data_IF_880630330666
#
_entry.id   IF_880630330666
#
_cell.length_a   1.000
_cell.length_b   1.000
_cell.length_c   1.000
_cell.angle_alpha   90.00
_cell.angle_beta   90.00
_cell.angle_gamma   90.00
#
_symmetry.space_group_name_H-M   'P 1'
#
loop_
_entity.id
_entity.type
_entity.pdbx_description
1 polymer ?
#
# COMPACT_ATOMS: atom_id res chain seq x y z
N UNK A 1 -9.68 -12.21 -7.09
CA UNK A 1 -10.16 -13.65 -7.97
C UNK A 1 -9.05 -14.57 -8.17
N UNK A 2 -7.91 -13.95 -9.00
CA UNK A 2 -6.47 -14.47 -9.62
C UNK A 2 -5.78 -15.30 -8.56
N UNK A 3 -5.89 -14.47 -7.35
CA UNK A 3 -5.27 -15.48 -6.02
C UNK A 3 -6.05 -17.22 -5.07
N UNK A 4 -7.42 -16.88 -5.22
CA UNK A 4 -7.98 -17.97 -5.00
C UNK A 4 -8.43 -18.96 -6.10
N UNK A 5 -8.52 -18.69 -7.47
CA UNK A 5 -8.27 -19.87 -8.49
C UNK A 5 -7.06 -20.25 -9.08
N UNK A 6 -5.76 -19.89 -8.33
CA UNK A 6 -4.84 -20.44 -8.09
C UNK A 6 -4.22 -21.86 -7.11
N UNK A 7 -5.13 -21.78 -5.97
CA UNK A 7 -5.40 -22.46 -5.07
C UNK A 7 -5.71 -24.04 -5.60
N UNK A 8 -6.20 -23.61 -6.87
CA UNK A 8 -6.84 -25.44 -7.25
C UNK A 8 -8.05 -25.79 -7.09
N UNK A 9 -8.81 -26.64 -7.24
CA UNK A 9 -10.64 -27.34 -6.87
C UNK A 9 -11.00 -26.89 -5.63
N UNK A 10 -9.80 -26.74 -4.22
CA UNK A 10 -10.17 -26.87 -3.09
C UNK A 10 -10.42 -25.36 -2.59
N UNK A 11 -10.02 -24.32 -3.37
CA UNK A 11 -9.47 -23.11 -2.79
C UNK A 11 -9.00 -22.55 -1.89
N UNK A 12 -9.84 -21.92 -0.95
CA UNK A 12 -9.36 -21.71 0.16
C UNK A 12 -8.99 -22.95 1.21
N UNK A 13 -10.22 -23.76 1.16
CA UNK A 13 -10.15 -24.59 2.17
C UNK A 13 -9.01 -25.71 2.40
N UNK A 14 -8.25 -26.00 1.32
CA UNK A 14 -6.94 -26.80 1.06
C UNK A 14 -5.84 -26.69 1.90
N UNK A 15 -4.67 -26.59 1.57
CA UNK A 15 -3.52 -26.22 2.06
C UNK A 15 -3.17 -24.98 2.59
N UNK A 16 -4.39 -24.03 2.36
CA UNK A 16 -4.10 -22.90 2.61
C UNK A 16 -4.49 -22.34 4.20
N UNK A 17 -5.89 -23.00 4.67
CA UNK A 17 -6.44 -22.73 5.61
C UNK A 17 -5.56 -23.51 6.25
N UNK A 18 -4.91 -24.73 6.24
CA UNK A 18 -4.06 -25.62 6.91
C UNK A 18 -3.25 -25.33 7.49
N UNK A 19 -2.43 -24.44 6.96
CA UNK A 19 -1.03 -23.48 6.74
C UNK A 19 -1.57 -22.26 7.69
N UNK A 20 -2.37 -21.73 7.28
CA UNK A 20 -3.22 -20.47 8.24
C UNK A 20 -3.33 -20.79 9.73
N UNK A 21 -3.99 -21.81 10.09
CA UNK A 21 -4.29 -22.49 11.22
C UNK A 21 -3.32 -22.92 12.25
N UNK A 22 -2.35 -23.58 11.28
CA UNK A 22 -1.28 -23.89 11.87
C UNK A 22 -0.47 -22.35 12.71
N UNK A 23 -0.23 -21.46 11.61
CA UNK A 23 0.76 -20.25 11.52
C UNK A 23 -0.13 -19.70 12.45
N UNK A 24 -1.69 -19.54 12.67
CA UNK A 24 -2.08 -19.10 13.90
C UNK A 24 -2.10 -19.74 15.04
N UNK A 25 -1.87 -20.88 15.41
CA UNK A 25 -1.49 -21.24 16.33
C UNK A 25 -0.19 -20.83 17.07
N UNK A 26 0.36 -21.16 16.64
CA UNK A 26 2.02 -20.84 16.75
C UNK A 26 2.35 -19.49 16.70
N UNK A 27 1.45 -18.61 16.45
CA UNK A 27 1.89 -17.28 16.46
C UNK A 27 1.16 -16.36 18.33
N UNK A 28 -0.13 -17.42 18.16
CA UNK A 28 -0.90 -17.19 19.47
C UNK A 28 0.25 -17.77 21.07
N UNK A 29 0.55 -18.90 20.17
CA UNK A 29 1.28 -19.71 21.47
C UNK A 29 2.85 -19.20 21.68
N UNK A 30 3.17 -18.43 20.85
CA UNK A 30 4.23 -17.23 20.84
C UNK A 30 3.85 -15.94 20.79
N UNK A 31 2.77 -15.74 21.67
CA UNK A 31 2.07 -14.10 22.11
C UNK A 31 3.29 -13.22 22.37
N UNK A 32 3.59 -13.56 23.68
CA UNK A 32 4.47 -13.11 24.69
C UNK A 32 6.02 -12.81 24.23
N UNK A 33 6.98 -13.13 23.11
CA UNK A 33 7.60 -12.74 22.29
C UNK A 33 7.53 -11.62 21.53
N UNK A 34 6.28 -12.07 20.63
CA UNK A 34 5.69 -10.92 20.01
C UNK A 34 5.24 -9.70 20.02
N UNK A 35 4.22 -9.75 21.24
CA UNK A 35 3.82 -8.16 21.80
C UNK A 35 5.19 -7.82 22.29
N UNK A 36 6.57 -8.67 23.13
CA UNK A 36 7.27 -7.72 23.67
C UNK A 36 7.93 -6.61 22.14
N UNK A 37 7.89 -7.11 21.02
CA UNK A 37 8.17 -6.50 20.11
C UNK A 37 7.35 -5.77 19.23
N UNK A 38 6.26 -5.84 19.51
CA UNK A 38 5.47 -4.69 18.29
C UNK A 38 5.07 -3.71 19.80
N UNK A 39 5.31 -3.91 21.15
CA UNK A 39 5.33 -2.75 22.01
C UNK A 39 6.20 -1.68 22.22
N UNK A 40 7.56 -2.39 21.39
CA UNK A 40 8.62 -0.98 21.03
C UNK A 40 8.35 0.01 19.81
N UNK A 41 7.00 -0.44 18.76
CA UNK A 41 7.47 0.32 18.00
C UNK A 41 5.89 1.04 18.10
N UNK A 42 4.98 0.61 19.29
CA UNK A 42 3.86 1.85 19.53
C UNK A 42 4.73 2.62 20.74
N UNK A 43 5.37 2.28 21.50
CA UNK A 43 6.27 3.45 22.26
C UNK A 43 7.19 4.77 21.50
N UNK A 44 7.81 4.24 20.58
CA UNK A 44 8.47 4.67 19.40
C UNK A 44 7.81 5.94 18.73
N UNK A 45 8.29 7.28 19.47
CA UNK A 45 7.62 8.45 18.80
C UNK A 45 7.66 8.80 17.59
N UNK A 46 8.93 8.22 16.49
CA UNK A 46 9.09 8.38 15.25
C UNK A 46 7.96 7.62 14.49
N UNK A 47 7.51 6.42 14.92
CA UNK A 47 6.71 5.68 14.06
C UNK A 47 5.00 6.41 13.55
N UNK A 48 4.96 6.66 12.38
CA UNK A 48 4.11 7.03 11.78
C UNK A 48 2.83 6.23 11.05
N UNK A 49 2.10 5.59 11.97
CA UNK A 49 0.90 4.88 11.17
C UNK A 49 0.04 5.08 10.02
N UNK A 50 -0.24 6.13 10.22
CA UNK A 50 -1.10 7.12 9.16
C UNK A 50 -1.22 8.59 9.16
N UNK A 51 -0.89 9.38 8.60
CA UNK A 51 -1.16 10.51 8.30
C UNK A 51 -2.42 10.83 7.11
N UNK A 52 -3.42 11.32 7.97
CA UNK A 52 -5.27 11.39 7.24
C UNK A 52 -4.40 12.25 6.35
N UNK A 53 -4.69 11.98 4.99
CA UNK A 53 -4.70 12.84 4.23
C UNK A 53 -5.36 14.10 3.58
N UNK A 54 -5.81 14.82 4.15
CA UNK A 54 -6.91 15.96 3.98
C UNK A 54 -6.22 16.67 2.90
N UNK A 55 -7.25 16.70 1.67
CA UNK A 55 -7.30 17.32 0.87
C UNK A 55 -6.29 17.53 -0.20
N UNK A 56 -6.21 16.77 -1.03
CA UNK A 56 -5.79 16.69 -2.62
C UNK A 56 -6.93 17.46 -3.20
N UNK A 57 -6.98 18.71 -3.19
CA UNK A 57 -8.00 19.54 -3.97
C UNK A 57 -7.77 19.37 -5.58
N UNK A 58 -8.95 19.31 -5.94
CA UNK A 58 -9.45 18.72 -7.17
C UNK A 58 -8.63 19.24 -8.63
N UNK A 59 -8.19 18.54 -9.27
CA UNK A 59 -7.45 18.83 -11.03
C UNK A 59 -7.99 17.84 -11.34
N UNK A 60 -8.68 17.66 -12.89
CA UNK A 60 -9.21 16.81 -13.07
C UNK A 60 -7.82 16.57 -14.27
N UNK A 61 -7.53 15.76 -13.78
CA UNK A 61 -6.59 14.80 -15.09
C UNK A 61 -7.21 14.13 -15.90
N UNK A 62 -7.01 14.77 -17.26
CA UNK A 62 -7.77 14.11 -18.67
C UNK A 62 -6.55 13.00 -18.94
N UNK A 63 -7.10 11.75 -19.35
CA UNK A 63 -6.69 10.54 -19.68
C UNK A 63 -5.29 10.23 -20.47
N UNK A 64 -4.60 11.65 -20.89
CA UNK A 64 -3.42 11.70 -21.96
C UNK A 64 -1.94 12.63 -20.83
N UNK A 65 -2.19 12.73 -19.59
CA UNK A 65 -1.40 12.77 -18.74
C UNK A 65 -0.32 13.81 -18.98
N UNK A 66 -0.41 15.07 -20.22
CA UNK A 66 0.26 16.01 -20.11
C UNK A 66 -0.22 17.26 -19.67
N UNK A 67 0.44 17.49 -18.99
CA UNK A 67 0.98 19.34 -18.29
C UNK A 67 1.17 20.05 -19.37
N UNK A 68 0.49 21.37 -20.05
CA UNK A 68 0.16 22.04 -20.97
C UNK A 68 0.98 23.17 -20.86
N UNK A 69 2.40 23.58 -20.80
CA UNK A 69 3.27 24.60 -20.29
C UNK A 69 3.01 25.62 -21.33
N UNK A 70 2.32 26.73 -21.27
CA UNK A 70 1.89 27.32 -22.05
C UNK A 70 3.00 29.06 -21.97
N UNK A 71 4.12 28.40 -21.34
CA UNK A 71 4.83 29.99 -20.89
C UNK A 71 6.40 29.45 -21.34
N UNK A 72 6.17 28.92 -22.57
CA UNK A 72 7.80 29.32 -23.29
C UNK A 72 7.49 29.32 -25.01
N UNK A 73 6.85 30.11 -25.22
CA UNK A 73 6.16 31.05 -26.39
C UNK A 73 6.75 32.24 -26.68
N UNK A 74 7.57 33.18 -26.05
CA UNK A 74 7.00 34.69 -26.38
C UNK A 74 8.47 35.49 -26.03
N UNK A 75 9.65 34.47 -26.19
CA UNK A 75 11.11 34.69 -26.23
C UNK A 75 11.82 34.02 -27.75
N UNK A 76 11.48 33.85 -28.81
CA UNK A 76 12.34 33.25 -30.08
C UNK A 76 11.91 33.86 -31.07
N UNK A 77 11.36 35.31 -31.45
CA UNK A 77 11.44 36.07 -32.73
C UNK A 77 11.96 37.39 -32.29
N UNK A 78 13.51 37.18 -32.85
CA UNK A 78 14.11 37.95 -32.69
C UNK A 78 15.60 37.49 -33.71
N UNK A 79 15.71 36.43 -34.51
CA UNK A 79 16.23 35.95 -35.13
C UNK A 79 15.50 35.29 -36.25
N UNK A 80 15.08 35.87 -37.31
CA UNK A 80 14.60 36.04 -39.11
C UNK A 80 13.75 37.00 -39.59
#
# INVERSE_FOLDING_TARGET
HNMVNGMGPMGTEGLFRRACEVTMRLMRDQREPLMSVLKTFLHDPLVEWSKPVKGHSKAPLNETGEVVNEKMASSSNSFK
#
